data_IF_083224646664
#
_entry.id   IF_083224646664
#
_cell.length_a   1.000
_cell.length_b   1.000
_cell.length_c   1.000
_cell.angle_alpha   90.00
_cell.angle_beta   90.00
_cell.angle_gamma   90.00
#
_symmetry.space_group_name_H-M   'P 1'
#
loop_
_entity.id
_entity.type
_entity.pdbx_description
1 polymer ?
#
# COMPACT_ATOMS: atom_id res chain seq x y z
N UNK A 1 -14.65 -36.56 -8.74
CA UNK A 1 -15.61 -35.95 -8.77
C UNK A 1 -14.64 -34.51 -9.06
N UNK A 2 -13.80 -34.42 -10.19
CA UNK A 2 -12.76 -32.86 -10.42
C UNK A 2 -13.89 -32.33 -11.45
N UNK A 3 -14.16 -31.00 -10.72
CA UNK A 3 -14.70 -29.97 -11.93
C UNK A 3 -14.07 -28.54 -11.42
N UNK A 4 -13.35 -27.91 -11.97
CA UNK A 4 -13.27 -26.45 -12.37
C UNK A 4 -11.64 -26.02 -12.68
N UNK A 5 -11.51 -26.22 -14.18
CA UNK A 5 -11.19 -24.60 -14.78
C UNK A 5 -11.37 -24.97 -16.23
N UNK A 6 -12.24 -24.02 -16.80
CA UNK A 6 -12.22 -23.59 -18.34
C UNK A 6 -10.59 -23.35 -18.70
N UNK A 7 -10.71 -24.39 -19.70
CA UNK A 7 -9.35 -24.79 -20.53
C UNK A 7 -8.59 -23.32 -21.09
N UNK A 8 -8.09 -22.45 -20.37
CA UNK A 8 -7.14 -21.10 -20.71
C UNK A 8 -5.62 -21.94 -21.12
N UNK A 9 -4.99 -21.55 -22.17
CA UNK A 9 -4.64 -22.59 -22.77
C UNK A 9 -2.87 -22.50 -22.47
N UNK A 10 -2.54 -22.08 -21.35
CA UNK A 10 -1.20 -21.81 -20.39
C UNK A 10 -1.13 -21.78 -19.33
N UNK A 11 -1.95 -21.72 -18.41
CA UNK A 11 -2.08 -21.37 -16.73
C UNK A 11 -2.13 -22.12 -16.22
N UNK A 12 -0.79 -21.90 -15.18
CA UNK A 12 -1.17 -22.14 -13.94
C UNK A 12 -1.89 -22.06 -12.62
N UNK A 13 -2.01 -22.62 -11.37
CA UNK A 13 -2.87 -22.05 -10.47
C UNK A 13 -2.07 -20.90 -9.86
N UNK A 14 -2.22 -19.79 -9.20
CA UNK A 14 -2.01 -18.91 -8.83
C UNK A 14 -0.69 -19.14 -7.46
N UNK A 15 0.31 -18.70 -7.83
CA UNK A 15 1.50 -18.43 -6.87
C UNK A 15 1.36 -16.90 -5.68
N UNK A 16 1.51 -17.09 -4.51
CA UNK A 16 1.12 -16.00 -3.74
C UNK A 16 2.53 -15.50 -2.85
N UNK A 17 3.32 -14.44 -3.47
CA UNK A 17 4.82 -14.01 -2.88
C UNK A 17 4.85 -13.06 -1.82
N UNK A 18 3.59 -12.06 -1.86
CA UNK A 18 3.64 -11.08 -1.20
C UNK A 18 2.80 -10.48 -0.39
N UNK A 19 2.27 -9.81 0.70
CA UNK A 19 1.16 -9.70 0.97
C UNK A 19 0.46 -8.78 0.22
N UNK A 20 1.06 -8.04 -0.21
CA UNK A 20 0.24 -6.92 -1.62
C UNK A 20 -0.71 -7.76 -2.11
N UNK A 21 0.04 -8.77 -2.89
CA UNK A 21 -0.62 -9.99 -3.71
C UNK A 21 -1.68 -10.76 -3.25
N UNK A 22 -1.47 -11.04 -1.87
CA UNK A 22 -2.70 -11.57 -1.21
C UNK A 22 -3.95 -10.48 -0.92
N UNK A 23 -3.27 -8.78 -0.83
CA UNK A 23 -4.32 -8.27 -0.54
C UNK A 23 -5.43 -7.70 -1.98
N UNK A 24 -4.12 -7.84 -2.77
CA UNK A 24 -5.19 -7.70 -4.48
C UNK A 24 -5.70 -8.95 -4.85
N UNK A 25 -5.35 -10.24 -4.71
CA UNK A 25 -6.28 -11.40 -4.78
C UNK A 25 -7.61 -11.41 -3.84
N UNK A 26 -7.22 -11.23 -2.66
CA UNK A 26 -8.66 -11.03 -2.09
C UNK A 26 -9.64 -9.97 -2.46
N UNK A 27 -8.92 -9.07 -2.74
CA UNK A 27 -9.74 -7.88 -3.42
C UNK A 27 -10.53 -8.32 -4.50
N UNK A 28 -10.13 -9.14 -5.79
CA UNK A 28 -10.28 -9.56 -6.77
C UNK A 28 -11.62 -10.60 -6.75
N UNK A 29 -11.45 -11.65 -6.12
CA UNK A 29 -12.41 -12.87 -5.33
C UNK A 29 -13.55 -12.06 -4.85
N UNK A 30 -13.13 -11.11 -3.96
CA UNK A 30 -14.44 -10.40 -3.18
C UNK A 30 -15.31 -9.41 -4.37
N UNK A 31 -14.62 -9.11 -5.56
CA UNK A 31 -15.39 -8.05 -6.64
C UNK A 31 -16.21 -9.13 -7.39
N UNK A 32 -15.61 -10.66 -7.77
CA UNK A 32 -16.05 -11.17 -8.75
C UNK A 32 -16.35 -12.12 -8.42
N UNK A 33 -16.72 -12.78 -7.31
CA UNK A 33 -17.83 -14.31 -6.42
C UNK A 33 -18.10 -13.70 -5.55
N UNK A 34 -20.04 -13.74 -5.77
CA UNK A 34 -20.59 -13.74 -4.53
C UNK A 34 -20.12 -14.43 -3.34
N UNK A 35 -20.45 -13.78 -2.12
CA UNK A 35 -19.83 -14.54 -0.73
C UNK A 35 -19.97 -16.00 -0.54
N UNK A 36 -18.88 -16.08 -0.04
CA UNK A 36 -18.99 -17.87 0.39
C UNK A 36 -18.37 -18.96 -0.54
N UNK A 37 -17.74 -18.24 -1.35
CA UNK A 37 -16.89 -19.46 -2.21
C UNK A 37 -15.31 -19.53 -1.93
N UNK A 38 -14.97 -20.61 -1.68
CA UNK A 38 -13.26 -21.12 -1.85
C UNK A 38 -12.87 -20.97 -3.19
N UNK A 39 -11.43 -20.21 -3.04
CA UNK A 39 -11.04 -20.42 -4.63
C UNK A 39 -9.42 -21.33 -3.96
N UNK A 40 -9.18 -22.26 -4.95
CA UNK A 40 -8.19 -23.16 -4.71
C UNK A 40 -6.76 -22.08 -5.52
N UNK A 41 -6.08 -22.17 -4.80
CA UNK A 41 -4.14 -21.72 -5.29
C UNK A 41 -3.81 -22.71 -5.65
N UNK A 42 -2.60 -22.38 -5.86
CA UNK A 42 -1.55 -23.69 -6.35
C UNK A 42 -0.78 -24.01 -5.35
N UNK A 43 -0.99 -23.88 -3.78
CA UNK A 43 0.01 -24.47 -3.10
C UNK A 43 -0.53 -25.98 -2.83
N UNK A 44 0.42 -26.91 -2.96
CA UNK A 44 0.49 -28.19 -2.64
C UNK A 44 1.23 -28.94 -1.87
N UNK A 45 1.42 -30.21 -1.22
CA UNK A 45 2.06 -30.54 -0.80
C UNK A 45 2.15 -31.85 -2.00
N UNK A 46 3.56 -32.73 -2.04
CA UNK A 46 3.81 -33.39 -3.03
C UNK A 46 4.06 -34.72 -2.49
N UNK A 47 4.39 -34.56 -0.70
CA UNK A 47 4.47 -35.63 -0.27
C UNK A 47 3.46 -36.39 0.55
N UNK A 48 2.28 -36.17 0.18
CA UNK A 48 0.52 -36.80 0.62
C UNK A 48 1.20 -38.55 0.82
N UNK A 49 1.21 -38.57 2.40
CA UNK A 49 1.42 -40.37 2.32
C UNK A 49 1.92 -40.47 4.20
N UNK A 50 2.99 -39.73 4.31
CA UNK A 50 3.92 -39.22 5.28
C UNK A 50 4.15 -38.21 6.39
N UNK A 51 3.50 -37.84 7.68
CA UNK A 51 3.21 -37.08 9.07
C UNK A 51 3.44 -35.82 8.41
N UNK A 52 2.63 -34.51 9.30
CA UNK A 52 2.24 -33.28 8.70
C UNK A 52 3.39 -32.29 8.90
N UNK A 53 4.24 -32.24 8.15
CA UNK A 53 5.53 -30.91 8.12
C UNK A 53 5.28 -30.07 7.36
N UNK A 54 5.01 -29.02 7.20
CA UNK A 54 4.77 -28.20 6.47
C UNK A 54 6.35 -27.36 5.62
N UNK A 55 7.38 -28.52 5.36
CA UNK A 55 8.47 -28.32 5.42
C UNK A 55 8.38 -28.85 3.52
N UNK A 56 7.10 -29.09 3.28
CA UNK A 56 7.24 -30.25 1.71
C UNK A 56 5.79 -29.19 0.84
N UNK A 57 5.97 -28.25 1.25
CA UNK A 57 4.81 -27.13 0.48
C UNK A 57 5.26 -26.55 -0.72
N UNK A 58 4.99 -26.73 -1.91
CA UNK A 58 5.48 -26.28 -2.99
C UNK A 58 4.31 -25.73 -4.27
N UNK A 59 4.54 -24.50 -4.90
CA UNK A 59 4.03 -23.81 -5.39
C UNK A 59 3.59 -24.64 -6.79
N UNK A 60 2.88 -24.83 -7.54
CA UNK A 60 2.50 -25.37 -9.00
C UNK A 60 2.84 -24.55 -9.85
N UNK A 61 3.50 -23.50 -9.72
CA UNK A 61 4.40 -23.13 -10.79
C UNK A 61 5.93 -22.98 -10.03
N UNK A 62 6.83 -22.90 -10.72
CA UNK A 62 8.04 -23.02 -10.13
C UNK A 62 8.90 -21.69 -9.53
N UNK A 63 7.68 -21.02 -8.42
CA UNK A 63 7.84 -19.78 -7.90
C UNK A 63 8.47 -20.52 -6.49
N UNK A 64 9.73 -19.95 -5.69
CA UNK A 64 9.96 -20.05 -4.31
C UNK A 64 8.92 -19.85 -3.13
N UNK A 65 8.47 -20.91 -2.33
CA UNK A 65 7.65 -20.39 -1.17
C UNK A 65 8.24 -19.46 -0.33
N UNK A 66 8.18 -17.75 -0.52
CA UNK A 66 8.97 -17.22 0.31
C UNK A 66 7.98 -16.04 1.65
N UNK A 67 6.29 -16.12 0.98
CA UNK A 67 5.25 -15.77 1.93
C UNK A 67 4.16 -16.71 2.51
N UNK A 68 4.38 -16.85 3.64
CA UNK A 68 2.95 -17.42 4.38
C UNK A 68 2.04 -16.63 4.98
N UNK A 69 1.13 -16.83 5.04
CA UNK A 69 0.19 -15.90 6.10
C UNK A 69 -0.42 -16.63 7.13
N UNK A 70 -0.11 -16.79 8.17
CA UNK A 70 -0.80 -17.78 9.43
C UNK A 70 -1.54 -17.69 10.43
N UNK A 71 -2.49 -16.66 9.67
CA UNK A 71 -4.09 -16.83 10.34
C UNK A 71 -5.01 -17.79 10.92
N UNK A 72 -4.39 -18.92 10.26
CA UNK A 72 -4.83 -20.15 11.10
C UNK A 72 -3.80 -20.95 11.36
N UNK A 73 -3.65 -21.14 13.33
CA UNK A 73 -3.07 -22.48 13.84
C UNK A 73 -2.43 -21.83 14.88
N UNK A 74 -2.62 -22.03 16.61
CA UNK A 74 -2.49 -21.78 17.42
C UNK A 74 -1.30 -22.98 17.92
N UNK A 75 -0.44 -21.95 19.11
CA UNK A 75 1.11 -22.86 19.23
C UNK A 75 1.36 -23.13 20.89
N UNK A 76 1.79 -24.50 20.55
CA UNK A 76 1.86 -25.78 21.43
C UNK A 76 3.38 -25.91 21.03
N UNK A 77 4.58 -25.53 22.02
CA UNK A 77 5.62 -26.10 22.86
C UNK A 77 7.10 -26.72 22.16
N UNK A 78 8.25 -26.78 22.28
CA UNK A 78 9.17 -27.66 21.35
C UNK A 78 9.49 -28.07 23.14
N UNK A 79 10.64 -28.67 23.29
CA UNK A 79 11.78 -28.66 23.37
C UNK A 79 13.32 -29.44 22.69
N UNK A 80 14.02 -29.08 21.96
CA UNK A 80 15.41 -29.72 21.95
C UNK A 80 15.77 -30.88 21.47
N UNK A 81 16.58 -30.82 19.88
CA UNK A 81 18.42 -31.03 20.08
C UNK A 81 18.48 -30.80 18.87
N UNK A 82 19.27 -29.94 18.72
CA UNK A 82 20.77 -29.77 18.62
C UNK A 82 21.35 -31.22 17.30
N UNK A 83 21.79 -30.66 16.70
CA UNK A 83 22.52 -31.35 15.50
C UNK A 83 22.71 -31.79 14.56
N UNK A 84 22.65 -31.16 13.31
CA UNK A 84 23.65 -31.13 11.99
C UNK A 84 23.42 -30.03 10.96
N UNK A 85 24.15 -28.78 11.45
CA UNK A 85 24.58 -27.99 10.63
C UNK A 85 26.67 -28.72 10.17
N UNK A 86 26.58 -29.17 9.05
CA UNK A 86 27.73 -28.84 8.32
C UNK A 86 28.04 -30.45 7.06
N UNK A 87 27.73 -30.02 6.05
CA UNK A 87 28.02 -30.54 5.00
C UNK A 87 27.24 -30.30 3.20
N UNK A 88 27.22 -28.62 3.33
CA UNK A 88 26.41 -28.32 1.59
C UNK A 88 26.78 -27.12 1.37
N UNK A 89 28.20 -26.55 1.81
CA UNK A 89 28.54 -24.95 2.17
C UNK A 89 29.82 -24.76 1.04
N UNK A 90 29.94 -25.83 0.26
CA UNK A 90 31.09 -25.58 -1.05
C UNK A 90 30.34 -26.11 -2.30
N UNK A 91 30.45 -25.88 -3.40
CA UNK A 91 30.39 -25.77 -4.50
C UNK A 91 28.50 -25.24 -4.95
N UNK A 92 28.25 -24.12 -5.22
CA UNK A 92 28.52 -23.89 -6.79
C UNK A 92 29.01 -22.03 -6.84
N UNK A 93 30.32 -22.00 -7.25
CA UNK A 93 30.80 -21.05 -7.82
C UNK A 93 31.43 -20.62 -9.49
N UNK A 94 30.46 -19.72 -9.42
CA UNK A 94 30.50 -19.35 -11.01
C UNK A 94 29.18 -18.84 -11.55
N UNK A 95 28.44 -18.19 -11.73
CA UNK A 95 27.70 -17.90 -12.89
C UNK A 95 28.31 -16.02 -12.55
N UNK A 96 29.04 -15.33 -13.55
CA UNK A 96 29.16 -14.12 -13.53
C UNK A 96 28.04 -12.91 -14.27
N UNK A 97 26.92 -13.05 -13.85
CA UNK A 97 26.35 -12.19 -14.29
C UNK A 97 26.84 -11.16 -14.19
N UNK A 98 27.23 -10.37 -15.99
CA UNK A 98 27.62 -9.01 -15.88
C UNK A 98 26.26 -8.77 -15.83
N UNK A 99 26.38 -7.90 -14.59
CA UNK A 99 25.21 -7.07 -14.69
C UNK A 99 25.54 -5.70 -14.71
N UNK A 100 25.44 -5.32 -15.75
CA UNK A 100 25.30 -3.97 -17.05
C UNK A 100 24.33 -3.42 -16.01
N UNK A 101 24.72 -2.45 -15.21
CA UNK A 101 23.69 -1.59 -14.26
C UNK A 101 23.19 -0.82 -15.18
N UNK A 102 22.24 -1.01 -16.52
CA UNK A 102 21.72 0.21 -17.09
C UNK A 102 20.61 0.68 -16.25
N UNK A 103 21.64 2.09 -15.70
CA UNK A 103 21.11 3.26 -14.79
C UNK A 103 20.49 3.77 -16.20
N UNK A 104 19.21 2.90 -16.05
CA UNK A 104 17.93 3.92 -16.95
C UNK A 104 17.86 4.91 -16.30
N UNK A 105 17.94 5.86 -16.42
CA UNK A 105 18.10 7.91 -16.06
C UNK A 105 16.49 7.31 -16.55
N UNK A 106 15.66 7.54 -15.27
CA UNK A 106 14.15 7.60 -15.64
C UNK A 106 13.24 8.75 -16.53
N UNK A 107 12.37 8.98 -17.41
CA UNK A 107 11.93 9.81 -17.88
C UNK A 107 12.08 11.21 -16.87
N UNK A 108 12.39 11.99 -17.25
CA UNK A 108 12.26 13.27 -16.53
C UNK A 108 10.82 13.70 -16.46
N UNK A 109 10.11 13.62 -15.54
CA UNK A 109 8.57 14.40 -15.87
C UNK A 109 8.89 15.88 -15.78
N UNK A 110 7.63 16.24 -17.27
CA UNK A 110 8.01 17.63 -16.73
C UNK A 110 6.40 18.33 -16.25
N UNK A 111 7.05 18.60 -14.93
CA UNK A 111 5.90 19.67 -14.40
C UNK A 111 5.55 20.77 -14.59
N UNK A 112 4.07 21.15 -15.09
CA UNK A 112 4.00 22.87 -15.04
C UNK A 112 4.81 23.94 -13.87
N UNK A 113 4.42 25.06 -14.05
CA UNK A 113 5.33 26.23 -13.29
C UNK A 113 4.65 25.90 -12.35
N UNK A 114 5.08 25.94 -11.10
CA UNK A 114 4.61 26.17 -9.56
C UNK A 114 4.45 24.83 -8.98
N UNK A 115 5.04 23.23 -9.67
CA UNK A 115 4.42 22.47 -9.21
C UNK A 115 5.98 21.66 -9.31
N UNK A 116 6.28 20.57 -8.43
CA UNK A 116 7.25 20.08 -8.25
C UNK A 116 7.32 18.37 -8.08
N UNK A 117 8.13 17.97 -9.14
CA UNK A 117 8.41 15.99 -9.72
C UNK A 117 8.65 15.74 -8.12
N UNK A 118 7.96 14.54 -8.42
CA UNK A 118 8.32 13.23 -7.45
C UNK A 118 8.09 12.12 -7.40
N UNK A 119 9.05 11.48 -8.38
CA UNK A 119 8.51 10.30 -8.57
C UNK A 119 7.94 10.51 -10.36
N UNK A 120 6.58 9.55 -10.72
CA UNK A 120 5.96 9.72 -11.48
C UNK A 120 4.60 10.76 -11.55
N UNK A 121 4.53 11.53 -10.98
CA UNK A 121 3.91 12.27 -10.73
C UNK A 121 4.44 14.20 -10.21
N UNK A 122 3.55 15.23 -10.38
CA UNK A 122 3.46 16.59 -9.79
C UNK A 122 2.91 16.82 -8.64
N UNK A 123 3.49 17.69 -7.82
CA UNK A 123 2.86 18.07 -6.70
C UNK A 123 2.75 19.65 -6.59
N UNK A 124 1.79 20.20 -6.33
CA UNK A 124 1.84 21.37 -6.40
C UNK A 124 0.84 22.21 -5.11
N UNK A 125 1.21 22.74 -4.22
CA UNK A 125 0.61 23.21 -2.37
C UNK A 125 -0.45 24.93 -3.30
N UNK A 126 -1.47 24.34 -2.88
CA UNK A 126 -2.23 25.91 -3.01
C UNK A 126 -2.02 26.54 -1.34
N UNK A 127 -1.64 28.11 -1.71
CA UNK A 127 -1.96 28.51 -0.21
C UNK A 127 -3.22 29.41 0.06
N UNK A 128 -4.28 29.52 -1.18
CA UNK A 128 -5.41 30.07 -1.19
C UNK A 128 -6.52 28.85 -0.59
N UNK A 129 -6.84 29.36 1.05
CA UNK A 129 -7.34 28.45 1.68
C UNK A 129 -8.67 27.63 0.80
N UNK A 130 -9.22 26.49 1.49
CA UNK A 130 -10.30 25.96 0.51
C UNK A 130 -11.04 24.91 1.88
N UNK A 131 -12.38 24.64 1.66
CA UNK A 131 -12.80 23.31 2.27
C UNK A 131 -12.36 22.50 1.64
N UNK A 132 -12.33 21.19 2.42
CA UNK A 132 -11.56 19.58 1.50
C UNK A 132 -12.32 19.29 0.46
N UNK A 133 -13.53 19.76 0.45
CA UNK A 133 -13.72 19.12 -0.66
C UNK A 133 -14.11 19.94 -2.14
N UNK A 134 -13.58 21.26 -1.83
CA UNK A 134 -13.38 22.25 -2.50
C UNK A 134 -11.61 22.37 -2.83
N UNK A 135 -10.97 21.55 -2.37
CA UNK A 135 -9.65 21.57 -2.47
C UNK A 135 -9.43 20.56 -3.17
N UNK A 136 -10.13 19.31 -2.91
CA UNK A 136 -10.28 18.21 -4.47
C UNK A 136 -10.42 18.49 -5.43
N UNK A 137 -11.59 19.20 -5.41
CA UNK A 137 -12.32 19.84 -6.94
C UNK A 137 -11.57 20.20 -7.71
N UNK A 138 -11.12 21.54 -6.69
CA UNK A 138 -9.73 22.22 -7.33
C UNK A 138 -8.24 21.21 -7.80
N UNK A 139 -8.42 20.66 -7.80
CA UNK A 139 -7.20 19.75 -7.83
C UNK A 139 -7.05 18.87 -9.14
N UNK A 140 -8.08 18.20 -9.10
CA UNK A 140 -9.36 17.37 -9.92
C UNK A 140 -9.58 18.30 -12.00
N UNK A 141 -9.11 19.59 -11.27
CA UNK A 141 -8.91 20.48 -12.98
C UNK A 141 -7.51 20.52 -13.84
N UNK A 142 -6.73 19.60 -13.30
CA UNK A 142 -5.24 19.09 -13.64
C UNK A 142 -5.64 17.38 -13.67
N UNK A 143 -4.94 16.96 -14.66
CA UNK A 143 -4.93 15.67 -15.93
C UNK A 143 -4.55 14.81 -14.53
N UNK A 144 -5.83 13.62 -14.02
CA UNK A 144 -5.88 12.42 -12.91
C UNK A 144 -5.23 13.09 -11.67
N UNK A 145 -6.00 14.69 -10.96
CA UNK A 145 -5.59 15.51 -10.30
C UNK A 145 -6.25 15.35 -9.00
N UNK A 146 -5.62 14.72 -7.86
CA UNK A 146 -6.30 14.96 -6.74
C UNK A 146 -5.97 15.51 -5.50
N UNK A 147 -6.15 15.75 -4.27
CA UNK A 147 -5.63 16.12 -3.00
C UNK A 147 -4.44 15.12 -2.87
N UNK A 148 -3.67 15.08 -2.50
CA UNK A 148 -2.50 14.44 -2.47
C UNK A 148 -2.68 13.24 -1.30
N UNK A 149 -2.82 12.21 -2.22
CA UNK A 149 -2.38 10.65 -1.74
C UNK A 149 -0.84 10.22 -1.32
N UNK A 150 -0.44 9.63 0.08
CA UNK A 150 0.68 9.63 0.54
C UNK A 150 1.02 8.07 1.08
N UNK A 151 1.60 7.34 -0.01
CA UNK A 151 2.09 6.00 -0.27
C UNK A 151 3.38 5.94 0.64
N UNK A 152 3.99 6.56 1.05
CA UNK A 152 5.52 6.04 1.74
C UNK A 152 6.12 7.24 2.52
N UNK A 153 7.08 6.78 3.30
CA UNK A 153 7.76 7.63 4.13
C UNK A 153 8.70 8.79 3.30
N UNK A 154 8.86 8.24 2.18
CA UNK A 154 9.63 9.23 0.97
C UNK A 154 8.94 9.94 0.30
N UNK A 155 7.96 9.91 0.14
CA UNK A 155 6.73 10.68 -0.36
C UNK A 155 6.08 11.60 0.93
N UNK A 156 6.09 11.11 1.91
CA UNK A 156 5.50 12.08 2.79
C UNK A 156 6.79 12.89 2.99
N UNK A 157 8.20 12.82 2.93
CA UNK A 157 9.23 13.61 3.02
C UNK A 157 9.24 14.40 2.17
N UNK A 158 8.83 14.31 1.03
CA UNK A 158 8.88 14.84 -0.07
C UNK A 158 7.43 16.36 0.48
N UNK A 159 6.67 15.57 0.57
CA UNK A 159 5.71 16.50 0.98
C UNK A 159 5.84 17.75 1.95
N UNK A 160 6.00 17.17 2.85
CA UNK A 160 6.37 18.05 4.22
C UNK A 160 7.62 19.23 3.90
N UNK A 161 8.70 18.09 2.66
CA UNK A 161 9.61 20.05 2.47
C UNK A 161 8.87 20.87 1.56
N UNK A 162 7.56 20.18 0.27
CA UNK A 162 6.83 21.25 -0.25
C UNK A 162 6.27 22.20 0.79
N UNK A 163 5.83 21.53 1.57
CA UNK A 163 4.65 22.21 2.58
C UNK A 163 5.63 23.38 3.29
N UNK A 164 6.81 22.87 4.05
CA UNK A 164 7.42 23.80 4.93
C UNK A 164 8.38 24.97 4.09
N UNK A 165 8.61 24.94 3.14
CA UNK A 165 8.93 25.95 2.14
C UNK A 165 8.31 27.23 2.24
N UNK A 166 7.22 27.22 2.13
CA UNK A 166 6.06 27.78 1.52
C UNK A 166 4.55 28.07 2.40
N UNK A 167 4.81 27.85 3.72
CA UNK A 167 3.09 27.42 4.36
C UNK A 167 4.15 28.30 6.12
N UNK A 168 4.00 29.42 6.28
CA UNK A 168 4.52 30.10 7.63
C UNK A 168 3.54 30.17 8.26
N UNK A 169 2.16 30.73 8.60
CA UNK A 169 1.16 30.89 8.69
C UNK A 169 -0.10 30.18 9.08
N UNK A 170 -0.05 28.61 8.43
CA UNK A 170 -1.02 27.88 8.49
C UNK A 170 -0.62 26.29 9.68
N UNK A 171 -1.37 25.84 10.97
CA UNK A 171 -0.80 24.96 11.28
C UNK A 171 -0.73 23.65 10.62
N UNK A 172 -2.16 23.69 9.61
CA UNK A 172 -2.29 22.21 9.21
C UNK A 172 -2.45 22.47 7.54
N UNK A 173 -2.74 21.52 6.86
CA UNK A 173 -2.69 21.53 5.12
C UNK A 173 -3.22 20.16 4.60
N UNK A 174 -4.38 20.27 4.16
CA UNK A 174 -4.75 19.44 3.91
C UNK A 174 -4.23 18.14 2.47
N UNK A 175 -4.32 16.93 2.69
CA UNK A 175 -4.02 15.74 1.67
C UNK A 175 -5.37 14.82 1.14
N UNK A 176 -5.29 13.95 0.68
CA UNK A 176 -6.29 13.55 -0.28
C UNK A 176 -7.21 12.15 1.10
N UNK A 177 -7.00 12.26 2.00
CA UNK A 177 -7.71 11.43 3.01
C UNK A 177 -9.10 11.82 3.76
N UNK A 178 -10.04 10.75 3.23
CA UNK A 178 -11.34 11.09 3.83
C UNK A 178 -11.73 10.06 3.89
N UNK A 179 -12.80 9.82 5.33
CA UNK A 179 -13.53 8.71 5.49
C UNK A 179 -15.11 9.44 5.23
N UNK A 180 -15.26 8.64 4.11
CA UNK A 180 -17.07 9.17 3.87
C UNK A 180 -18.26 8.10 4.68
N UNK A 181 -17.86 7.10 5.19
CA UNK A 181 -18.55 6.52 5.94
C UNK A 181 -19.02 7.16 7.46
N UNK A 182 -18.38 8.74 7.61
CA UNK A 182 -18.51 8.93 8.51
C UNK A 182 -18.03 8.27 10.22
N UNK A 183 -17.07 7.51 9.77
CA UNK A 183 -16.61 6.80 11.44
C UNK A 183 -17.89 5.59 11.69
N UNK A 184 -18.67 4.95 10.61
CA UNK A 184 -19.27 3.97 10.50
C UNK A 184 -18.99 2.68 10.80
N UNK A 185 -17.47 2.86 9.71
CA UNK A 185 -16.81 1.37 9.97
C UNK A 185 -15.74 1.20 10.81
N UNK A 186 -15.96 -0.03 11.48
CA UNK A 186 -15.46 -0.52 12.84
C UNK A 186 -13.69 -0.23 12.59
N UNK A 187 -13.30 0.39 14.01
CA UNK A 187 -11.68 0.54 13.82
C UNK A 187 -10.61 1.60 12.94
N UNK A 188 -11.70 2.44 12.18
CA UNK A 188 -11.51 3.54 10.96
C UNK A 188 -11.25 2.59 9.87
N UNK A 189 -12.19 1.59 9.21
CA UNK A 189 -11.62 1.50 8.01
C UNK A 189 -12.34 1.90 6.81
N UNK A 190 -13.36 2.95 7.22
CA UNK A 190 -14.02 3.92 6.18
C UNK A 190 -12.69 4.46 5.45
N UNK A 191 -11.28 5.13 6.27
CA UNK A 191 -10.71 6.03 5.36
C UNK A 191 -10.56 4.88 3.79
N UNK A 192 -10.02 6.77 3.09
CA UNK A 192 -9.32 6.21 1.62
C UNK A 192 -8.77 7.33 1.44
N UNK A 193 -8.12 7.15 -0.06
CA UNK A 193 -7.99 8.24 -0.65
C UNK A 193 -9.14 8.99 -1.49
N UNK A 194 -8.87 10.03 -2.17
CA UNK A 194 -9.92 10.83 -2.84
C UNK A 194 -9.17 10.60 -4.23
N UNK A 195 -8.14 10.03 -4.32
CA UNK A 195 -8.00 9.17 -5.80
C UNK A 195 -8.03 8.18 -5.74
N UNK A 196 -7.74 7.63 -6.72
CA UNK A 196 -8.02 5.51 -6.53
C UNK A 196 -6.67 5.19 -6.01
N UNK A 197 -6.16 5.78 -5.37
CA UNK A 197 -4.70 5.13 -4.67
C UNK A 197 -4.99 4.17 -3.41
N UNK A 198 -4.77 3.26 -3.21
CA UNK A 198 -4.51 2.65 -1.96
C UNK A 198 -3.96 2.51 -0.56
N UNK A 199 -4.92 3.06 0.01
CA UNK A 199 -4.09 3.34 1.19
C UNK A 199 -3.27 2.29 2.35
N UNK A 200 -1.77 2.08 2.09
CA UNK A 200 -1.23 0.97 2.41
C UNK A 200 -0.35 1.57 3.21
N UNK A 201 -0.27 3.02 3.33
CA UNK A 201 0.64 3.62 4.17
C UNK A 201 -0.11 4.19 4.97
N UNK A 202 0.34 4.47 6.61
CA UNK A 202 -0.77 5.60 7.74
C UNK A 202 0.32 5.91 8.29
N UNK A 203 0.05 7.63 8.72
CA UNK A 203 1.40 7.65 9.88
C UNK A 203 0.58 8.82 10.46
N UNK A 204 -0.85 8.64 11.17
CA UNK A 204 -1.55 9.25 11.97
C UNK A 204 -0.57 9.49 13.60
N UNK A 205 -1.52 11.04 13.55
CA UNK A 205 -0.88 11.97 14.70
C UNK A 205 -1.35 11.13 16.37
N UNK A 206 -2.32 10.28 16.22
CA UNK A 206 -3.02 9.89 17.43
C UNK A 206 -3.98 9.10 16.38
N UNK A 207 -4.66 7.95 16.75
CA UNK A 207 -6.10 6.81 16.19
C UNK A 207 -7.16 7.91 16.42
N UNK A 208 -7.62 8.18 14.75
CA UNK A 208 -8.96 8.46 14.76
C UNK A 208 -10.11 8.21 14.68
N UNK A 209 -9.54 6.64 14.75
CA UNK A 209 -11.15 5.84 15.68
C UNK A 209 -11.81 5.83 16.53
N UNK A 210 -10.74 6.70 17.92
CA UNK A 210 -10.83 6.80 19.51
C UNK A 210 -10.60 8.29 19.51
N UNK A 211 -10.31 9.51 18.66
CA UNK A 211 -10.28 10.45 18.70
C UNK A 211 -11.81 10.87 18.94
N UNK A 212 -12.06 12.33 20.30
CA UNK A 212 -13.12 12.65 20.80
C UNK A 212 -13.97 13.54 20.12
N UNK A 213 -12.71 14.63 19.47
CA UNK A 213 -12.73 15.64 18.63
C UNK A 213 -12.34 15.04 16.70
N UNK A 214 -13.61 14.24 16.44
CA UNK A 214 -13.14 13.77 15.55
C UNK A 214 -14.19 14.80 13.97
N UNK A 215 -13.00 14.25 12.77
CA UNK A 215 -13.13 15.05 11.90
C UNK A 215 -13.21 13.75 10.79
N UNK A 216 -13.71 13.76 9.36
CA UNK A 216 -13.83 12.83 9.07
C UNK A 216 -13.23 13.36 7.10
N UNK A 217 -11.96 14.45 7.48
CA UNK A 217 -10.93 14.88 6.34
C UNK A 217 -9.07 15.16 7.03
N UNK A 218 -8.61 14.53 6.35
CA UNK A 218 -7.40 14.13 6.68
C UNK A 218 -6.87 15.51 6.35
N UNK A 219 -5.61 16.00 7.24
CA UNK A 219 -4.39 16.69 6.85
C UNK A 219 -3.25 16.85 7.54
N UNK A 220 -2.58 17.30 7.19
CA UNK A 220 -0.75 17.06 7.80
C UNK A 220 -0.72 18.50 9.09
N UNK A 221 0.04 17.79 10.09
CA UNK A 221 0.01 18.64 11.00
C UNK A 221 1.10 19.36 10.81
N UNK A 222 1.51 21.03 11.58
CA UNK A 222 3.16 21.63 11.76
C UNK A 222 3.40 21.17 12.80
N UNK A 223 3.03 20.71 13.81
CA UNK A 223 3.38 20.02 14.90
C UNK A 223 4.63 19.11 14.64
N UNK A 224 3.89 18.27 13.87
CA UNK A 224 4.84 16.91 13.20
C UNK A 224 5.65 17.46 12.20
N UNK A 225 5.70 18.31 11.64
CA UNK A 225 6.99 19.01 10.95
C UNK A 225 6.00 18.42 9.55
N UNK A 226 5.11 18.67 9.37
CA UNK A 226 3.91 18.07 8.39
C UNK A 226 4.29 16.74 7.94
N UNK A 227 4.54 15.69 8.59
CA UNK A 227 4.94 14.52 8.72
C UNK A 227 3.51 13.45 8.82
N UNK A 228 2.90 13.58 10.58
CA UNK A 228 1.69 13.05 10.61
C UNK A 228 0.23 13.53 10.22
N UNK A 229 -0.58 12.85 10.33
CA UNK A 229 -2.16 12.63 10.13
C UNK A 229 -2.80 13.23 10.99
N UNK A 230 -4.30 14.26 10.45
CA UNK A 230 -4.43 14.40 11.88
C UNK A 230 -6.37 14.82 11.11
N UNK A 231 -7.10 14.02 11.79
CA UNK A 231 -8.20 14.19 11.31
C UNK A 231 -8.82 15.50 11.57
N UNK A 232 -9.70 16.40 10.79
CA UNK A 232 -10.33 17.41 11.20
C UNK A 232 -11.98 17.75 10.18
N UNK A 233 -12.53 18.33 10.72
CA UNK A 233 -14.00 18.95 10.26
C UNK A 233 -13.68 19.16 8.88
N UNK A 234 -14.01 18.58 7.62
CA UNK A 234 -14.26 18.81 6.46
C UNK A 234 -14.48 20.28 5.89
N UNK A 235 -14.74 21.00 6.51
CA UNK A 235 -15.54 22.71 6.29
C UNK A 235 -14.51 23.36 6.82
N UNK A 236 -13.31 23.04 7.68
CA UNK A 236 -12.21 24.02 7.81
C UNK A 236 -11.76 24.17 6.06
N UNK A 237 -11.30 25.71 5.55
CA UNK A 237 -11.04 26.04 5.19
C UNK A 237 -9.21 26.21 5.39
N UNK A 238 -8.39 25.44 4.57
CA UNK A 238 -6.85 25.57 4.79
C UNK A 238 -6.26 24.94 3.64
N UNK A 239 -4.98 25.42 3.23
CA UNK A 239 -3.87 25.52 2.45
C UNK A 239 -4.00 23.81 1.84
N UNK A 240 -3.65 23.20 0.60
CA UNK A 240 -3.72 22.23 0.17
C UNK A 240 -2.73 21.72 -0.72
N UNK A 241 -2.52 20.53 -0.68
CA UNK A 241 -1.87 20.16 -1.73
C UNK A 241 -2.28 19.03 -2.96
N UNK A 242 -1.94 19.54 -4.15
CA UNK A 242 -2.43 18.65 -4.94
C UNK A 242 -1.44 17.67 -6.09
N UNK A 243 -1.67 16.50 -6.05
CA UNK A 243 -1.04 15.07 -7.07
C UNK A 243 -1.55 14.83 -7.86
N UNK A 244 -1.27 14.87 -9.31
CA UNK A 244 -1.63 15.02 -10.54
C UNK A 244 -0.37 14.56 -11.83
N UNK A 245 -0.97 13.88 -12.74
CA UNK A 245 0.28 13.47 -13.83
C UNK A 245 0.80 14.30 -14.70
N UNK A 246 1.92 14.53 -15.06
CA UNK A 246 3.22 15.61 -15.33
C UNK A 246 2.73 15.01 -16.86
#
# INVERSE_FOLDING_TARGET
MQLACQKWSEGHLVSVLSGAEASFLTSLVKSSVNSYQYVWIGLHDPTLGQEPNVAGWEWSSTDVLNYVNYMMLTPMALPSMSWMLLSCLMLLSQVQGEDTQEEQASPRIRCPKGSKAYASYCYALFTTPKSWIDADLACQKRSEGHLVSVLSGAEASFVSSLVKSSVNSYSYVWIGLHDPTLGQEPNGAGWEWSSTDVLNYANWERNPSTASDRGYCGGVSRNSGFLRWRDYSCDRVLPYVCKFKG
#
